data_IF_187301914562
#
_entry.id   IF_187301914562
#
_cell.length_a   1.000
_cell.length_b   1.000
_cell.length_c   1.000
_cell.angle_alpha   90.00
_cell.angle_beta   90.00
_cell.angle_gamma   90.00
#
_symmetry.space_group_name_H-M   'P 1'
#
loop_
_entity.id
_entity.type
_entity.pdbx_description
1 polymer ?
#
# COMPACT_ATOMS: atom_id res chain seq x y z
N UNK A 1 3.46 -15.01 1.64
CA UNK A 1 3.99 -14.37 2.91
C UNK A 1 3.13 -12.76 2.60
N UNK A 2 2.07 -12.50 4.03
CA UNK A 2 0.61 -11.54 3.79
C UNK A 2 1.14 -10.14 3.39
N UNK A 3 3.09 -9.77 3.94
CA UNK A 3 3.20 -8.91 3.36
C UNK A 3 4.17 -8.94 1.75
N UNK A 4 3.40 -8.88 0.70
CA UNK A 4 3.60 -8.67 -0.93
C UNK A 4 5.24 -7.89 -1.10
N UNK A 5 5.91 -8.61 -1.98
CA UNK A 5 7.35 -7.35 -2.62
C UNK A 5 6.94 -7.32 -3.79
N UNK A 6 6.55 -5.63 -4.67
CA UNK A 6 6.73 -6.33 -6.08
C UNK A 6 7.62 -7.21 -6.71
N UNK A 7 7.44 -7.80 -7.41
CA UNK A 7 8.64 -8.55 -8.39
C UNK A 7 8.50 -10.22 -7.67
N UNK A 8 9.12 -10.31 -6.11
CA UNK A 8 9.13 -11.20 -6.06
C UNK A 8 7.91 -12.35 -5.87
N UNK A 9 7.00 -11.61 -5.63
CA UNK A 9 5.62 -12.22 -4.96
C UNK A 9 4.80 -11.73 -6.16
N UNK A 10 4.55 -11.84 -7.61
CA UNK A 10 3.78 -11.12 -8.48
C UNK A 10 2.71 -11.91 -8.22
N UNK A 11 2.50 -13.18 -9.16
CA UNK A 11 1.23 -14.22 -8.93
C UNK A 11 0.52 -14.42 -7.40
N UNK A 12 0.79 -13.84 -6.60
CA UNK A 12 -0.17 -13.68 -5.81
C UNK A 12 -0.32 -12.38 -5.21
N UNK A 13 0.12 -11.37 -5.63
CA UNK A 13 -0.08 -10.08 -5.78
C UNK A 13 -1.41 -10.11 -6.60
N UNK A 14 -1.01 -10.28 -8.09
CA UNK A 14 -2.10 -10.32 -8.90
C UNK A 14 -3.56 -11.15 -9.19
N UNK A 15 -3.31 -12.02 -8.32
CA UNK A 15 -4.69 -12.83 -7.80
C UNK A 15 -5.52 -12.60 -6.85
N UNK A 16 -4.51 -11.31 -5.82
CA UNK A 16 -5.48 -10.77 -4.69
C UNK A 16 -5.78 -9.01 -4.87
N UNK A 17 -5.38 -8.91 -6.32
CA UNK A 17 -5.98 -7.47 -6.29
C UNK A 17 -6.86 -7.57 -8.28
N UNK A 18 -6.79 -8.55 -8.66
CA UNK A 18 -7.81 -9.38 -10.14
C UNK A 18 -9.02 -8.50 -9.55
N UNK A 19 -10.00 -8.44 -8.31
CA UNK A 19 -11.78 -8.60 -7.86
C UNK A 19 -11.58 -7.63 -7.92
N UNK A 20 -12.51 -6.39 -8.17
CA UNK A 20 -13.41 -5.48 -8.42
C UNK A 20 -13.26 -4.73 -7.08
N UNK A 21 -13.77 -5.68 -5.97
CA UNK A 21 -13.39 -5.30 -4.34
C UNK A 21 -12.38 -5.35 -3.52
N UNK A 22 -11.12 -5.59 -4.39
CA UNK A 22 -10.16 -5.53 -3.75
C UNK A 22 -9.38 -4.87 -2.73
N UNK A 23 -8.99 -4.76 -1.81
CA UNK A 23 -8.59 -3.77 -1.04
C UNK A 23 -6.52 -3.83 -1.09
N UNK A 24 -6.05 -2.80 -1.42
CA UNK A 24 -4.76 -2.35 -2.04
C UNK A 24 -4.14 -1.79 -0.23
N UNK A 25 -3.14 -1.61 0.68
CA UNK A 25 -2.68 -1.28 1.50
C UNK A 25 -0.98 -0.64 0.91
N UNK A 26 -0.44 -0.10 0.47
CA UNK A 26 0.68 -0.02 -0.18
C UNK A 26 1.57 0.97 0.69
N UNK A 27 3.16 0.39 1.48
CA UNK A 27 3.87 1.45 1.94
C UNK A 27 4.86 1.93 1.33
N UNK A 28 4.97 3.07 0.26
CA UNK A 28 5.90 3.47 -0.13
C UNK A 28 7.14 4.20 0.94
N UNK A 29 8.33 3.13 0.41
CA UNK A 29 9.11 2.79 1.66
C UNK A 29 10.34 3.24 0.89
N UNK A 30 11.39 3.22 1.33
CA UNK A 30 13.31 2.86 0.56
C UNK A 30 14.15 2.54 1.65
N UNK A 31 14.94 2.04 1.39
CA UNK A 31 16.20 1.08 1.62
C UNK A 31 16.95 1.53 2.91
N UNK A 32 17.03 2.97 2.64
CA UNK A 32 17.90 3.75 3.68
C UNK A 32 17.33 4.42 4.76
N UNK A 33 15.56 4.11 4.84
CA UNK A 33 14.72 4.48 5.79
C UNK A 33 14.74 3.76 6.57
N UNK A 34 15.68 4.21 7.97
CA UNK A 34 15.15 3.38 9.34
C UNK A 34 14.22 3.48 10.48
N UNK A 35 13.04 4.77 9.57
CA UNK A 35 11.93 4.28 10.31
C UNK A 35 11.48 3.17 9.25
N UNK A 36 10.89 3.18 8.03
CA UNK A 36 10.68 2.28 7.20
C UNK A 36 10.99 0.82 7.32
N UNK A 37 12.46 0.74 7.92
CA UNK A 37 12.62 -0.91 8.37
C UNK A 37 12.34 -1.06 10.10
N UNK A 38 11.96 -0.32 11.07
CA UNK A 38 10.86 0.04 11.87
C UNK A 38 9.52 -0.47 11.59
N UNK A 39 9.07 0.02 10.49
CA UNK A 39 7.10 -0.33 10.22
C UNK A 39 7.20 -1.57 9.79
N UNK A 40 8.08 -2.18 8.79
CA UNK A 40 7.97 -3.32 8.17
C UNK A 40 7.50 -4.48 9.04
N UNK A 41 7.84 -4.86 10.27
CA UNK A 41 7.62 -6.33 11.04
C UNK A 41 6.63 -5.72 11.73
N UNK A 42 5.96 -4.78 11.72
CA UNK A 42 4.32 -4.33 11.99
C UNK A 42 3.57 -4.41 11.52
N UNK A 43 3.68 -3.92 9.75
CA UNK A 43 2.40 -3.95 9.08
C UNK A 43 2.91 -5.25 8.57
N UNK A 44 3.99 -6.07 8.63
CA UNK A 44 3.72 -7.31 8.83
C UNK A 44 2.53 -8.29 9.58
N UNK A 45 2.61 -7.71 10.55
CA UNK A 45 1.71 -8.30 11.77
C UNK A 45 0.09 -8.02 11.35
N UNK A 46 0.05 -6.64 10.90
CA UNK A 46 -1.45 -6.15 10.42
C UNK A 46 -1.97 -6.95 9.11
N UNK A 47 -0.98 -7.14 8.08
CA UNK A 47 -0.90 -7.91 7.16
C UNK A 47 -1.91 -9.50 7.64
N UNK A 48 -1.48 -9.88 8.88
CA UNK A 48 -1.51 -11.27 9.24
C UNK A 48 -3.02 -11.47 9.75
N UNK A 49 -3.33 -10.10 10.42
CA UNK A 49 -4.51 -9.94 10.94
C UNK A 49 -5.61 -9.36 10.51
N UNK A 50 -5.46 -9.47 8.92
CA UNK A 50 -6.07 -8.60 7.75
C UNK A 50 -6.24 -9.16 6.64
N UNK A 51 -6.75 -10.17 6.62
CA UNK A 51 -6.46 -11.24 5.26
C UNK A 51 -7.24 -11.25 4.36
N UNK A 52 -8.69 -10.20 4.24
CA UNK A 52 -9.35 -9.69 3.28
C UNK A 52 -8.46 -8.06 2.33
N UNK A 53 -7.45 -7.71 3.48
CA UNK A 53 -6.83 -6.76 2.91
C UNK A 53 -5.29 -6.98 2.21
N UNK A 54 -4.85 -6.60 0.65
CA UNK A 54 -3.91 -6.92 0.53
C UNK A 54 -2.60 -6.00 0.81
N UNK A 55 -1.26 -6.42 1.43
CA UNK A 55 -0.70 -5.51 1.69
C UNK A 55 0.82 -5.23 1.10
N UNK A 56 0.95 -4.26 0.34
CA UNK A 56 2.33 -4.06 0.01
C UNK A 56 3.13 -3.08 0.28
N UNK A 57 4.62 -3.69 0.08
CA UNK A 57 5.60 -3.01 0.55
C UNK A 57 6.48 -2.74 -0.63
N UNK A 58 6.80 -1.46 -1.07
CA UNK A 58 6.73 -0.79 -2.11
C UNK A 58 7.70 -0.22 -1.74
N UNK A 59 9.58 -0.77 -2.44
CA UNK A 59 10.36 0.24 -2.75
C UNK A 59 10.45 1.35 -3.42
N UNK A 60 10.72 2.41 -3.51
CA UNK A 60 10.35 3.32 -4.75
C UNK A 60 12.05 3.24 -5.64
N UNK A 61 12.51 2.86 -4.82
CA UNK A 61 13.95 3.00 -5.75
C UNK A 61 13.98 1.86 -6.63
N UNK A 62 13.21 0.82 -6.75
CA UNK A 62 13.51 -0.25 -7.14
C UNK A 62 11.61 0.03 -8.30
N UNK A 63 10.53 0.29 -7.68
CA UNK A 63 9.83 0.62 -8.67
C UNK A 63 9.38 1.94 -8.84
N UNK A 64 9.83 3.22 -9.25
CA UNK A 64 9.29 4.18 -9.35
C UNK A 64 8.47 4.65 -10.32
N UNK A 65 7.54 3.43 -10.71
CA UNK A 65 6.90 3.76 -12.18
C UNK A 65 5.39 3.63 -11.27
N UNK A 66 5.59 3.22 -10.29
CA UNK A 66 4.36 2.99 -9.38
C UNK A 66 4.11 4.34 -8.55
N UNK A 67 4.68 5.59 -8.74
CA UNK A 67 4.45 6.48 -8.20
C UNK A 67 3.81 7.82 -9.16
N UNK A 68 4.47 6.90 -10.55
CA UNK A 68 3.90 8.07 -11.91
C UNK A 68 4.55 9.62 -11.53
N UNK A 69 3.42 10.67 -11.26
CA UNK A 69 4.13 11.89 -11.52
C UNK A 69 3.77 12.65 -9.80
N UNK A 70 3.53 11.66 -9.07
CA UNK A 70 4.01 12.13 -7.24
C UNK A 70 5.72 11.76 -7.35
N UNK A 71 5.59 12.58 -6.31
CA UNK A 71 7.29 12.80 -5.57
C UNK A 71 6.75 12.21 -4.10
N UNK A 72 7.50 11.03 -3.96
CA UNK A 72 7.73 11.32 -2.26
C UNK A 72 8.78 10.99 -1.33
N UNK A 73 8.52 12.20 -0.84
CA UNK A 73 9.89 12.88 -0.10
C UNK A 73 9.56 12.20 0.96
N UNK A 74 8.69 12.51 2.13
CA UNK A 74 8.34 11.61 3.24
C UNK A 74 7.88 10.14 3.46
N UNK A 75 9.25 9.41 4.21
CA UNK A 75 8.40 7.88 4.37
C UNK A 75 8.45 7.85 5.41
N UNK A 76 7.72 6.43 6.12
CA UNK A 76 7.18 5.85 5.33
C UNK A 76 5.77 6.72 4.80
N UNK A 77 5.47 6.67 3.42
CA UNK A 77 4.01 6.77 2.88
C UNK A 77 3.08 5.87 2.42
N UNK A 78 1.86 6.19 2.83
CA UNK A 78 0.68 4.49 2.96
C UNK A 78 -0.23 5.60 1.89
N UNK A 79 -0.36 3.91 0.99
CA UNK A 79 -1.76 4.46 -0.06
C UNK A 79 -2.64 3.23 0.74
N UNK A 80 -3.43 3.95 1.06
CA UNK A 80 -5.11 2.76 0.50
C UNK A 80 -5.60 2.76 -0.24
N UNK A 81 -6.30 1.60 -0.90
CA UNK A 81 -7.06 1.85 -2.26
C UNK A 81 -8.00 0.97 -2.00
N UNK A 82 -9.15 1.17 -2.53
CA UNK A 82 -10.89 -0.32 -2.26
C UNK A 82 -10.86 -0.02 -3.71
N UNK A 83 -11.13 -0.52 -4.25
CA UNK A 83 -12.73 -0.89 -5.22
C UNK A 83 -12.22 0.62 -6.20
N UNK A 84 -11.47 0.26 -6.91
CA UNK A 84 -10.16 0.94 -8.07
C UNK A 84 -10.61 2.58 -7.18
N UNK A 85 -10.75 3.25 -6.17
CA UNK A 85 -10.26 4.23 -5.58
C UNK A 85 -9.54 4.60 -4.62
N UNK A 86 -8.56 5.80 -4.59
CA UNK A 86 -7.93 6.00 -3.72
C UNK A 86 -8.83 6.35 -2.58
N UNK A 87 -8.50 5.77 -0.98
CA UNK A 87 -9.27 5.82 0.20
C UNK A 87 -8.78 7.04 0.90
N UNK A 88 -7.03 6.69 1.14
CA UNK A 88 -5.84 7.43 1.40
C UNK A 88 -4.81 7.51 1.13
N UNK A 89 -4.12 8.51 1.08
CA UNK A 89 -2.57 8.80 0.49
C UNK A 89 -1.81 10.15 1.60
N UNK A 90 -1.06 9.42 2.49
CA UNK A 90 0.27 10.32 2.94
C UNK A 90 1.17 9.91 3.76
N UNK A 91 2.05 10.93 4.50
CA UNK A 91 2.88 9.90 5.39
C UNK A 91 2.30 9.67 6.86
N UNK A 92 2.78 8.46 6.89
CA UNK A 92 2.68 7.65 8.78
C UNK A 92 3.46 7.11 9.23
N UNK A 93 3.94 7.93 10.34
CA UNK A 93 5.31 7.47 11.80
C UNK A 93 4.42 5.84 11.79
N UNK A 94 5.93 4.97 12.51
CA UNK A 94 5.22 3.64 12.74
C UNK A 94 4.61 3.23 13.59
N UNK A 95 3.26 4.16 14.12
CA UNK A 95 2.49 3.86 15.29
C UNK A 95 1.80 2.91 14.50
N UNK A 96 1.29 1.64 14.42
CA UNK A 96 0.56 0.77 13.34
C UNK A 96 -1.27 1.28 13.72
N UNK A 97 -1.18 1.30 15.36
CA UNK A 97 -2.66 1.77 15.76
C UNK A 97 -3.53 2.72 15.00
N UNK A 98 -2.85 3.94 14.96
CA UNK A 98 -3.07 4.84 13.26
C UNK A 98 -3.64 4.09 12.12
N UNK A 99 -2.64 3.43 11.62
CA UNK A 99 -3.13 2.55 10.01
C UNK A 99 -4.28 1.42 10.62
N UNK A 100 -4.40 0.97 11.60
CA UNK A 100 -5.52 -0.17 11.86
C UNK A 100 -7.01 0.62 12.16
N UNK A 101 -6.92 1.88 13.38
CA UNK A 101 -7.86 2.89 13.43
C UNK A 101 -8.46 3.66 11.85
N UNK A 102 -7.63 3.93 10.98
CA UNK A 102 -7.84 4.35 9.70
C UNK A 102 -8.32 3.20 9.12
N UNK A 103 -7.79 2.09 8.90
CA UNK A 103 -8.50 0.94 7.99
C UNK A 103 -10.05 0.80 8.70
N UNK A 104 -9.80 0.99 9.83
CA UNK A 104 -11.31 0.31 10.38
C UNK A 104 -12.62 1.88 10.05
N UNK A 105 -12.08 2.98 9.79
CA UNK A 105 -12.76 3.82 9.85
C UNK A 105 -13.25 4.12 7.92
N UNK A 106 -12.20 3.63 7.30
CA UNK A 106 -12.92 3.51 5.94
C UNK A 106 -13.83 3.00 5.15
N UNK A 107 -14.78 3.64 4.74
CA UNK A 107 -15.86 3.52 3.48
C UNK A 107 -14.90 3.05 2.24
N UNK A 108 -15.18 1.63 1.64
CA UNK A 108 -14.96 1.42 0.37
C UNK A 108 -15.78 2.15 -0.88
N UNK A 109 -16.64 3.07 -0.42
CA UNK A 109 -17.83 3.84 -0.92
C UNK A 109 -17.83 5.08 -0.87
N UNK A 110 -16.40 5.34 0.00
CA UNK A 110 -16.24 6.87 0.15
C UNK A 110 -15.91 7.62 -1.10
N UNK A 111 -15.48 9.14 -0.58
CA UNK A 111 -15.23 9.78 -1.94
C UNK A 111 -13.33 9.86 -2.02
N UNK A 112 -13.39 10.02 -2.85
CA UNK A 112 -12.09 9.49 -3.18
C UNK A 112 -11.00 10.72 -2.88
N UNK A 113 -9.99 9.70 -2.55
CA UNK A 113 -8.71 11.41 -2.29
C UNK A 113 -8.25 11.77 -3.77
N UNK A 114 -7.75 12.93 -4.21
CA UNK A 114 -7.13 13.56 -4.81
C UNK A 114 -5.63 13.26 -5.26
N UNK A 115 -4.74 12.24 -5.81
CA UNK A 115 -3.27 12.66 -5.79
C UNK A 115 -3.35 11.96 -7.53
N UNK A 116 -1.89 12.20 -7.61
CA UNK A 116 -1.36 12.01 -8.95
C UNK A 116 -0.80 10.55 -9.42
N UNK A 117 -1.03 10.19 -8.18
CA UNK A 117 -0.42 8.72 -8.03
C UNK A 117 -1.20 7.93 -9.31
N UNK A 118 -0.65 6.67 -10.38
CA UNK A 118 -1.67 5.66 -11.07
C UNK A 118 -2.59 5.03 -10.03
N UNK A 119 -3.45 3.92 -10.83
CA UNK A 119 -4.27 2.99 -10.45
C UNK A 119 -3.25 2.17 -9.85
N UNK A 120 -2.46 2.04 -8.59
CA UNK A 120 -1.24 1.18 -8.27
C UNK A 120 -1.61 -0.19 -7.84
N UNK A 121 -2.80 -0.56 -7.58
CA UNK A 121 -3.68 -1.38 -7.72
C UNK A 121 -3.60 -2.26 -8.87
N UNK A 122 -4.15 -1.56 -10.05
CA UNK A 122 -3.85 -2.45 -11.28
C UNK A 122 -2.44 -2.21 -11.85
N UNK A 123 -1.81 -1.45 -11.59
CA UNK A 123 -0.17 -1.84 -12.02
C UNK A 123 0.48 -2.90 -11.80
N UNK A 124 0.17 -3.01 -10.14
CA UNK A 124 0.68 -4.45 -9.36
C UNK A 124 0.09 -5.60 -10.07
N UNK A 125 -1.61 -5.46 -10.79
CA UNK A 125 -2.24 -6.62 -11.52
C UNK A 125 -1.68 -6.80 -12.58
N UNK A 126 -1.65 -6.06 -13.25
CA UNK A 126 -0.30 -6.13 -14.81
C UNK A 126 1.21 -6.87 -14.88
N UNK A 127 2.02 -6.05 -13.74
CA UNK A 127 3.29 -6.81 -13.83
C UNK A 127 3.06 -7.77 -13.70
#
# INVERSE_FOLDING_TARGET
MPLHVPGSDIPTLRAALARSDAWLVACFCAAWCDTCQQYRPKLLELARARPGHTFAWIDIEDHPDLLGEEDVENFPTLLVQAHGKVLFYGPMLPHIGHLERLLDSLDPQGRPVATGLPDVARLLAAA
#
